data_IF_487825246239
#
_entry.id   IF_487825246239
#
_cell.length_a   1.000
_cell.length_b   1.000
_cell.length_c   1.000
_cell.angle_alpha   90.00
_cell.angle_beta   90.00
_cell.angle_gamma   90.00
#
_symmetry.space_group_name_H-M   'P 1'
#
loop_
_entity.id
_entity.type
_entity.pdbx_description
1 polymer ?
#
# COMPACT_ATOMS: atom_id res chain seq x y z
N UNK A 1 38.24 20.49 5.66
CA UNK A 1 37.35 19.33 4.65
C UNK A 1 36.14 18.26 5.56
N UNK A 2 35.30 18.44 5.10
CA UNK A 2 34.20 17.85 6.18
C UNK A 2 34.45 16.51 5.45
N UNK A 3 34.29 15.61 6.05
CA UNK A 3 34.43 14.33 6.00
C UNK A 3 32.72 13.93 5.38
N UNK A 4 32.49 13.42 4.05
CA UNK A 4 31.69 12.57 3.47
C UNK A 4 30.89 11.74 4.41
N UNK A 5 29.50 12.20 5.00
CA UNK A 5 28.85 11.05 5.39
C UNK A 5 28.93 9.76 4.52
N UNK A 6 28.67 8.76 5.34
CA UNK A 6 28.64 7.59 4.70
C UNK A 6 27.32 7.05 3.83
N UNK A 7 27.61 6.42 2.71
CA UNK A 7 27.01 6.08 1.30
C UNK A 7 26.03 5.11 1.86
N UNK A 8 24.43 5.88 1.95
CA UNK A 8 23.31 5.03 2.13
C UNK A 8 23.43 3.59 1.56
N UNK A 9 23.45 2.63 2.68
CA UNK A 9 23.36 1.33 2.10
C UNK A 9 22.09 1.40 1.42
N UNK A 10 22.43 1.31 0.11
CA UNK A 10 20.89 0.90 -1.05
C UNK A 10 20.32 -0.17 -0.66
N UNK A 11 19.29 0.03 0.16
CA UNK A 11 18.37 -1.21 0.47
C UNK A 11 17.71 -1.96 -1.17
N UNK A 12 17.88 -2.95 -1.57
CA UNK A 12 17.33 -3.21 -2.71
C UNK A 12 15.67 -3.86 -2.28
N UNK A 13 14.61 -3.15 -3.01
CA UNK A 13 13.67 -3.61 -2.37
C UNK A 13 12.76 -4.11 -4.00
N UNK A 14 11.81 -5.03 -4.14
CA UNK A 14 11.65 -6.15 -5.10
C UNK A 14 9.55 -5.11 -5.33
N UNK A 15 9.00 -4.62 -6.22
CA UNK A 15 8.01 -4.59 -6.47
C UNK A 15 7.02 -5.73 -6.80
N UNK A 16 6.41 -5.70 -5.75
CA UNK A 16 5.59 -7.41 -5.73
C UNK A 16 5.23 -8.03 -7.12
N UNK A 17 4.95 -7.22 -7.87
CA UNK A 17 4.45 -7.71 -9.60
C UNK A 17 5.66 -8.76 -9.71
N UNK A 18 6.89 -8.18 -9.28
CA UNK A 18 8.31 -9.12 -9.43
C UNK A 18 8.02 -10.63 -9.48
N UNK A 19 7.03 -11.16 -8.02
CA UNK A 19 6.81 -12.46 -8.06
C UNK A 19 6.58 -13.02 -9.43
N UNK A 20 6.06 -12.76 -10.29
CA UNK A 20 5.44 -13.37 -11.66
C UNK A 20 6.45 -13.14 -12.77
N UNK A 21 7.15 -11.87 -12.67
CA UNK A 21 7.84 -11.27 -14.09
C UNK A 21 8.97 -11.38 -13.48
N UNK A 22 10.02 -11.55 -14.33
CA UNK A 22 11.41 -11.48 -14.46
C UNK A 22 12.06 -9.61 -13.96
N UNK A 23 13.13 -9.69 -13.13
CA UNK A 23 13.25 -8.45 -12.50
C UNK A 23 14.33 -8.30 -13.88
N UNK A 24 15.07 -8.71 -14.67
CA UNK A 24 15.91 -8.22 -15.61
C UNK A 24 15.47 -7.94 -16.84
N UNK A 25 16.21 -7.85 -18.09
CA UNK A 25 16.10 -7.68 -19.64
C UNK A 25 14.29 -7.54 -20.08
N UNK A 26 14.01 -9.26 -19.80
CA UNK A 26 12.99 -10.05 -19.96
C UNK A 26 11.78 -9.39 -19.35
N UNK A 27 11.90 -8.55 -18.28
CA UNK A 27 10.57 -8.57 -17.40
C UNK A 27 9.54 -7.57 -18.68
N UNK A 28 9.66 -6.30 -19.22
CA UNK A 28 8.71 -5.83 -19.59
C UNK A 28 8.06 -6.32 -21.10
N UNK A 29 9.39 -7.21 -21.74
CA UNK A 29 8.44 -8.08 -22.74
C UNK A 29 7.79 -9.16 -22.15
N UNK A 30 7.93 -9.90 -21.31
CA UNK A 30 7.07 -11.01 -20.27
C UNK A 30 5.34 -10.14 -19.76
N UNK A 31 5.71 -9.02 -19.14
CA UNK A 31 4.80 -8.18 -18.87
C UNK A 31 3.55 -8.05 -19.88
N UNK A 32 4.18 -7.23 -21.06
CA UNK A 32 3.50 -7.03 -22.06
C UNK A 32 2.79 -8.66 -23.22
N UNK A 33 3.82 -9.32 -23.33
CA UNK A 33 3.23 -10.57 -23.99
C UNK A 33 1.83 -10.97 -22.98
N UNK A 34 1.59 -11.14 -21.53
CA UNK A 34 1.03 -11.40 -20.58
C UNK A 34 -0.56 -10.06 -20.77
N UNK A 35 0.17 -9.55 -20.41
CA UNK A 35 -1.38 -8.73 -20.67
C UNK A 35 -2.18 -8.48 -22.18
N UNK A 36 -1.39 -8.51 -23.16
CA UNK A 36 -2.11 -8.57 -24.34
C UNK A 36 -2.52 -10.16 -24.74
N UNK A 37 -2.52 -10.63 -24.15
CA UNK A 37 -2.74 -12.22 -24.45
C UNK A 37 -3.88 -12.76 -23.56
N UNK A 38 -4.14 -11.76 -21.95
CA UNK A 38 -5.06 -11.84 -21.57
C UNK A 38 -6.36 -10.30 -21.25
N UNK A 39 -6.12 -9.71 -21.52
CA UNK A 39 -6.92 -8.18 -21.65
C UNK A 39 -8.24 -8.57 -21.74
N UNK A 40 -8.95 -9.84 -22.68
CA UNK A 40 -10.59 -9.80 -22.96
C UNK A 40 -10.53 -10.34 -21.50
N UNK A 41 -10.36 -11.23 -21.03
CA UNK A 41 -10.44 -11.84 -20.15
C UNK A 41 -10.76 -10.37 -18.78
N UNK A 42 -9.58 -9.71 -18.56
CA UNK A 42 -10.24 -9.06 -17.73
C UNK A 42 -11.37 -7.72 -17.92
N UNK A 43 -11.28 -7.31 -19.16
CA UNK A 43 -12.41 -6.95 -19.58
C UNK A 43 -14.05 -7.28 -18.51
N UNK A 44 -13.99 -8.64 -18.97
CA UNK A 44 -15.24 -9.34 -18.30
C UNK A 44 -14.95 -9.53 -16.72
N UNK A 45 -13.93 -9.70 -16.39
CA UNK A 45 -13.87 -10.18 -15.04
C UNK A 45 -13.98 -8.60 -14.37
N UNK A 46 -14.08 -7.51 -14.67
CA UNK A 46 -14.38 -6.13 -14.17
C UNK A 46 -15.87 -5.61 -14.65
N UNK A 47 -15.85 -5.82 -15.50
CA UNK A 47 -17.81 -5.77 -15.62
C UNK A 47 -18.10 -6.80 -15.59
N UNK A 48 -18.38 -7.80 -14.86
CA UNK A 48 -18.63 -8.47 -14.21
C UNK A 48 -19.02 -8.09 -12.35
N UNK A 49 -17.62 -7.43 -11.67
CA UNK A 49 -17.42 -6.67 -10.77
C UNK A 49 -18.29 -5.59 -10.51
N UNK A 50 -18.43 -5.23 -11.63
CA UNK A 50 -19.23 -3.44 -11.63
C UNK A 50 -20.37 -4.33 -11.85
N UNK A 51 -21.09 -4.90 -12.30
CA UNK A 51 -22.37 -5.22 -12.55
C UNK A 51 -23.58 -4.92 -11.45
N UNK A 52 -23.35 -5.89 -10.22
CA UNK A 52 -24.41 -6.33 -9.21
C UNK A 52 -24.75 -4.17 -9.06
N UNK A 53 -23.91 -3.30 -9.11
CA UNK A 53 -23.76 -1.65 -8.66
C UNK A 53 -24.09 -1.38 -10.03
N UNK A 54 -24.13 -1.34 -11.05
CA UNK A 54 -24.34 -0.99 -11.94
C UNK A 54 -25.88 -0.75 -12.30
N UNK A 55 -26.44 -2.19 -12.07
CA UNK A 55 -27.73 -2.65 -12.31
C UNK A 55 -28.74 -2.43 -11.53
N UNK A 56 -28.24 -2.16 -10.03
CA UNK A 56 -28.91 -1.70 -8.94
C UNK A 56 -29.65 -0.20 -9.27
N UNK A 57 -31.28 -0.29 -9.96
CA UNK A 57 -31.69 0.93 -9.91
C UNK A 57 -32.36 1.94 -9.09
N UNK A 58 -31.75 1.21 -7.62
CA UNK A 58 -32.09 2.28 -6.40
C UNK A 58 -30.76 3.09 -6.24
N UNK A 59 -29.77 3.01 -7.15
CA UNK A 59 -28.83 3.33 -6.73
C UNK A 59 -28.87 4.81 -7.91
N UNK A 60 -28.74 5.84 -7.63
CA UNK A 60 -28.39 7.28 -8.97
C UNK A 60 -27.15 6.83 -9.45
N UNK A 61 -27.55 7.82 -10.86
CA UNK A 61 -26.42 7.34 -11.22
C UNK A 61 -24.85 7.99 -10.93
N UNK A 62 -24.89 9.29 -10.66
CA UNK A 62 -23.44 10.30 -9.75
C UNK A 62 -23.30 9.32 -8.55
N UNK A 63 -23.68 8.68 -7.65
CA UNK A 63 -23.36 7.88 -6.58
C UNK A 63 -22.54 6.50 -7.34
N UNK A 64 -23.08 5.66 -8.15
CA UNK A 64 -22.25 4.50 -9.09
C UNK A 64 -20.94 5.19 -9.71
N UNK A 65 -21.12 6.47 -10.06
CA UNK A 65 -19.80 7.31 -10.77
C UNK A 65 -18.86 7.38 -9.79
N UNK A 66 -18.84 8.13 -8.19
CA UNK A 66 -18.45 8.11 -7.56
C UNK A 66 -17.73 7.18 -6.68
N UNK A 67 -18.61 6.21 -6.71
CA UNK A 67 -17.90 5.34 -5.78
C UNK A 67 -17.07 4.05 -6.46
N UNK A 68 -17.05 4.55 -8.57
CA UNK A 68 -15.83 3.33 -8.76
C UNK A 68 -14.78 4.68 -8.96
N UNK A 69 -14.90 5.53 -9.31
CA UNK A 69 -13.99 6.56 -9.91
C UNK A 69 -13.17 7.03 -8.99
N UNK A 70 -13.44 7.38 -7.26
CA UNK A 70 -13.02 7.19 -5.83
C UNK A 70 -11.51 6.14 -6.13
N UNK A 71 -12.13 5.10 -6.23
CA UNK A 71 -11.40 3.73 -6.51
C UNK A 71 -10.04 4.12 -6.91
N UNK A 72 -9.47 5.13 -7.65
CA UNK A 72 -8.27 5.58 -9.08
C UNK A 72 -7.39 5.78 -7.71
N UNK A 73 -7.71 5.89 -6.77
CA UNK A 73 -6.60 6.49 -5.72
C UNK A 73 -6.13 5.63 -4.99
N UNK A 74 -6.81 4.75 -5.11
CA UNK A 74 -5.75 2.74 -4.54
C UNK A 74 -5.03 2.41 -5.60
N UNK A 75 -4.26 3.15 -6.82
CA UNK A 75 -3.50 2.64 -8.02
C UNK A 75 -2.61 4.07 -7.66
N UNK A 76 -3.45 5.60 -8.05
CA UNK A 76 -2.41 6.99 -8.00
C UNK A 76 -2.26 7.20 -7.28
N UNK A 77 -2.50 6.95 -5.63
CA UNK A 77 -2.22 7.45 -4.32
C UNK A 77 -0.63 7.30 -4.41
N UNK A 78 0.18 7.50 -4.54
CA UNK A 78 1.22 7.52 -4.21
C UNK A 78 1.83 5.40 -3.90
N UNK A 79 0.94 4.82 -4.22
CA UNK A 79 0.82 3.45 -3.92
C UNK A 79 2.46 2.49 -4.36
N UNK A 80 2.38 1.80 -3.01
CA UNK A 80 3.76 1.03 -2.76
C UNK A 80 3.41 -0.40 -3.04
N UNK A 81 3.70 -1.32 -3.42
CA UNK A 81 3.38 -2.63 -3.42
C UNK A 81 4.93 -3.73 -3.54
N UNK A 82 5.22 -3.98 -2.29
CA UNK A 82 6.27 -4.80 -2.47
C UNK A 82 6.40 -6.32 -1.76
N UNK A 83 7.28 -7.08 -2.57
CA UNK A 83 7.50 -8.22 -1.74
C UNK A 83 8.07 -8.53 -0.44
N UNK A 84 7.65 -9.22 0.60
CA UNK A 84 8.51 -9.22 1.93
C UNK A 84 9.52 -9.80 2.06
N UNK A 85 11.12 -9.39 1.92
CA UNK A 85 12.27 -9.62 1.62
C UNK A 85 12.80 -10.26 2.85
N UNK A 86 11.93 -10.03 4.15
CA UNK A 86 12.46 -10.16 5.64
C UNK A 86 11.28 -11.66 5.77
N UNK A 87 10.75 -12.17 5.04
CA UNK A 87 9.66 -12.74 5.01
C UNK A 87 10.28 -14.44 6.34
N UNK A 88 11.38 -14.21 6.45
CA UNK A 88 11.73 -15.50 7.79
C UNK A 88 12.12 -15.23 9.13
N UNK A 89 11.39 -13.52 9.18
CA UNK A 89 11.20 -13.06 10.51
C UNK A 89 9.86 -12.87 10.81
N UNK A 90 8.99 -13.52 9.91
CA UNK A 90 7.46 -13.31 9.99
C UNK A 90 6.70 -14.77 10.96
N UNK A 91 5.75 -14.49 11.44
CA UNK A 91 4.75 -15.66 11.67
C UNK A 91 4.45 -16.68 10.61
N UNK A 92 4.04 -18.04 10.37
CA UNK A 92 3.94 -18.91 9.51
C UNK A 92 2.38 -18.65 8.97
N UNK A 93 1.52 -17.80 9.51
CA UNK A 93 0.09 -18.16 9.50
C UNK A 93 0.31 -16.27 8.86
N UNK A 94 1.05 -15.44 8.50
CA UNK A 94 1.83 -14.16 8.20
C UNK A 94 1.02 -13.73 7.10
N UNK A 95 -0.12 -12.75 6.28
CA UNK A 95 -0.40 -12.52 5.57
C UNK A 95 0.50 -12.08 4.44
N UNK A 96 1.52 -11.36 4.87
CA UNK A 96 2.57 -10.74 4.36
C UNK A 96 3.59 -11.43 3.39
N UNK A 97 3.59 -12.64 4.02
CA UNK A 97 4.19 -13.82 3.25
C UNK A 97 3.49 -14.13 2.04
N UNK A 98 2.76 -14.11 1.87
CA UNK A 98 1.81 -14.32 0.33
C UNK A 98 1.60 -12.89 -0.21
N UNK A 99 1.25 -11.59 0.22
CA UNK A 99 0.83 -10.43 0.09
C UNK A 99 1.48 -9.56 -0.17
N UNK A 100 2.86 -9.67 0.50
CA UNK A 100 4.05 -8.57 0.83
C UNK A 100 3.41 -7.68 1.11
N UNK A 101 4.08 -6.55 1.29
CA UNK A 101 3.61 -5.15 1.91
C UNK A 101 2.98 -4.13 0.98
N UNK A 102 1.79 -3.47 1.34
CA UNK A 102 1.09 -2.09 0.98
C UNK A 102 1.60 -1.35 1.58
N UNK A 103 1.13 -0.05 0.83
CA UNK A 103 0.80 1.25 1.40
C UNK A 103 1.15 2.11 0.74
N UNK A 104 -0.19 3.16 0.54
CA UNK A 104 -0.35 4.41 -0.13
C UNK A 104 -0.48 5.83 1.07
N UNK A 105 -0.13 6.54 0.11
CA UNK A 105 0.07 8.05 0.53
C UNK A 105 -1.08 8.72 1.44
N UNK A 106 -1.41 9.66 2.28
CA UNK A 106 -2.30 10.07 2.31
C UNK A 106 -2.86 10.97 1.73
N UNK A 107 -1.86 12.10 0.80
CA UNK A 107 -1.70 12.64 -0.37
C UNK A 107 0.05 12.96 -0.57
N UNK A 108 -0.42 14.00 -2.08
CA UNK A 108 0.87 14.47 -2.73
C UNK A 108 1.48 15.25 -1.70
N UNK A 109 0.59 15.89 -0.92
CA UNK A 109 0.91 16.76 -0.27
C UNK A 109 1.76 17.05 0.97
N UNK A 110 0.95 15.86 1.37
CA UNK A 110 0.61 14.97 3.19
C UNK A 110 1.73 13.60 2.64
N UNK A 111 3.41 13.50 1.98
CA UNK A 111 3.89 12.24 1.96
C UNK A 111 4.32 11.46 3.30
N UNK A 112 3.00 10.48 3.54
CA UNK A 112 2.99 9.75 4.70
C UNK A 112 2.48 8.61 4.16
N UNK A 113 3.05 7.43 4.35
CA UNK A 113 2.62 6.48 3.83
C UNK A 113 1.20 6.09 5.19
N UNK A 114 -0.02 5.05 4.67
CA UNK A 114 -0.59 4.74 5.71
C UNK A 114 -1.48 5.62 6.93
N UNK A 115 -1.35 6.74 6.44
CA UNK A 115 -1.70 7.35 8.20
C UNK A 115 -2.39 7.48 9.01
N UNK A 116 -3.07 6.50 9.96
CA UNK A 116 -4.17 5.72 10.03
C UNK A 116 -4.94 6.06 10.38
N UNK A 117 -5.21 7.34 11.31
CA UNK A 117 -6.15 8.01 11.58
C UNK A 117 -6.86 8.71 9.76
N UNK A 118 -6.42 8.92 8.93
CA UNK A 118 -6.54 9.15 7.64
C UNK A 118 -6.97 7.84 6.86
N UNK A 119 -6.27 6.50 7.24
CA UNK A 119 -6.49 5.46 7.06
C UNK A 119 -8.27 4.73 7.37
N UNK A 120 -8.58 4.77 8.72
CA UNK A 120 -10.10 4.34 9.11
C UNK A 120 -11.25 4.93 8.32
N UNK A 121 -10.85 5.84 7.60
CA UNK A 121 -12.05 6.24 6.49
C UNK A 121 -12.41 5.60 5.56
N UNK A 122 -10.75 5.52 4.68
CA UNK A 122 -10.16 4.68 3.92
C UNK A 122 -10.46 3.57 3.71
N UNK A 123 -10.68 2.88 5.01
CA UNK A 123 -9.92 1.30 4.78
C UNK A 123 -11.57 0.05 4.46
N UNK A 124 -12.47 1.09 4.08
CA UNK A 124 -13.86 0.12 3.64
C UNK A 124 -13.53 -0.54 2.22
N UNK A 125 -12.81 0.45 1.56
CA UNK A 125 -11.95 -0.05 0.04
C UNK A 125 -11.09 -0.97 0.20
N UNK A 126 -10.27 -1.42 1.13
CA UNK A 126 -9.62 -2.07 1.25
C UNK A 126 -10.34 -3.63 1.40
N UNK A 127 -10.78 -3.24 2.89
CA UNK A 127 -11.40 -4.25 3.31
C UNK A 127 -12.62 -5.14 2.79
N UNK A 128 -12.94 -4.30 1.99
CA UNK A 128 -14.14 -5.17 0.55
C UNK A 128 -13.93 -5.74 -0.12
N UNK A 129 -12.91 -4.67 -1.17
CA UNK A 129 -12.51 -5.14 -2.46
C UNK A 129 -10.79 -5.79 -1.99
N UNK A 130 -10.03 -5.55 -1.10
CA UNK A 130 -8.72 -6.51 -1.38
C UNK A 130 -8.26 -6.63 0.07
N UNK A 131 -9.08 -7.43 0.51
CA UNK A 131 -9.38 -7.61 2.47
C UNK A 131 -7.82 -8.29 3.05
N UNK A 132 -7.21 -8.71 2.00
CA UNK A 132 -6.17 -9.63 2.14
C UNK A 132 -4.91 -8.62 2.56
N UNK A 133 -4.46 -7.47 1.31
CA UNK A 133 -4.43 -5.96 1.36
C UNK A 133 -4.46 -5.12 2.91
N UNK A 134 -6.07 -5.49 3.21
CA UNK A 134 -6.05 -4.43 4.25
C UNK A 134 -5.63 -5.70 5.79
N UNK A 135 -5.66 -6.70 5.64
CA UNK A 135 -4.51 -7.10 6.78
C UNK A 135 -3.60 -7.37 6.56
N UNK A 136 -2.17 -7.07 5.88
CA UNK A 136 -0.95 -6.91 5.43
C UNK A 136 -1.14 -5.13 6.64
N UNK A 137 -1.92 -4.35 5.69
CA UNK A 137 -1.47 -2.92 6.41
C UNK A 137 -1.72 -3.10 8.26
N UNK A 138 -2.84 -3.59 8.68
CA UNK A 138 -2.94 -3.70 10.15
C UNK A 138 -1.35 -4.45 10.68
N UNK A 139 -1.52 -5.46 9.96
CA UNK A 139 0.11 -6.01 10.47
C UNK A 139 1.28 -5.24 10.56
N UNK A 140 1.34 -4.48 9.59
CA UNK A 140 2.37 -3.82 10.05
C UNK A 140 2.30 -2.71 11.41
N UNK A 141 1.00 -2.14 11.35
CA UNK A 141 1.01 -1.60 12.58
C UNK A 141 0.74 -2.25 13.64
N UNK A 142 0.63 -3.67 13.47
CA UNK A 142 0.36 -4.12 15.00
C UNK A 142 2.15 -4.27 15.48
N UNK A 143 2.84 -4.10 14.52
CA UNK A 143 4.33 -4.85 14.58
C UNK A 143 5.32 -3.14 15.32
N UNK A 144 4.58 -2.14 14.81
CA UNK A 144 5.13 -0.97 15.13
C UNK A 144 4.49 -0.28 16.85
N UNK A 145 3.71 -1.13 17.20
CA UNK A 145 3.10 -0.85 18.60
C UNK A 145 4.12 -0.78 19.23
N UNK A 146 4.87 -2.03 19.65
CA UNK A 146 5.87 -2.44 20.66
C UNK A 146 7.06 -1.53 20.18
N UNK A 147 7.27 -1.27 18.92
CA UNK A 147 8.92 0.07 18.73
C UNK A 147 8.68 1.69 19.35
N UNK A 148 9.87 1.76 19.67
CA UNK A 148 10.29 2.97 20.45
C UNK A 148 11.52 3.57 19.60
N UNK A 149 11.45 4.94 19.21
CA UNK A 149 12.21 5.62 18.61
C UNK A 149 12.26 6.87 19.84
N UNK A 150 13.91 6.54 20.53
CA UNK A 150 14.11 8.19 21.48
C UNK A 150 14.83 9.42 20.63
N UNK A 151 14.42 8.81 19.61
CA UNK A 151 15.41 10.43 18.70
C UNK A 151 14.54 11.53 19.10
N UNK A 152 15.11 12.77 19.15
CA UNK A 152 14.21 13.90 19.37
C UNK A 152 13.93 14.60 18.05
N UNK A 153 12.58 14.93 17.95
CA UNK A 153 11.79 15.83 16.86
C UNK A 153 11.87 17.16 17.55
N UNK A 154 11.48 18.31 16.98
CA UNK A 154 10.94 19.44 17.14
C UNK A 154 9.47 19.36 16.61
N UNK A 155 8.53 19.37 17.68
CA UNK A 155 7.07 19.69 16.39
C UNK A 155 6.90 20.67 16.02
N UNK A 156 6.14 20.51 14.84
CA UNK A 156 5.97 21.92 13.79
C UNK A 156 5.03 22.61 14.28
N UNK A 157 4.14 22.37 15.35
CA UNK A 157 2.99 23.17 15.79
C UNK A 157 3.07 23.85 17.00
N UNK A 158 4.37 23.48 17.86
CA UNK A 158 4.10 24.52 18.65
C UNK A 158 5.95 24.22 19.26
N UNK A 159 7.01 23.46 18.29
CA UNK A 159 8.22 23.98 18.87
C UNK A 159 8.71 23.07 20.06
N UNK A 160 7.84 21.96 20.77
CA UNK A 160 8.11 20.98 21.77
C UNK A 160 9.50 19.87 21.19
N UNK A 161 10.28 19.60 21.33
CA UNK A 161 11.03 18.79 21.43
C UNK A 161 10.72 17.34 22.03
N UNK A 162 10.08 16.27 21.28
CA UNK A 162 9.57 15.25 21.47
C UNK A 162 9.97 13.25 21.35
N UNK A 163 10.49 13.01 21.42
CA UNK A 163 11.18 11.22 21.12
C UNK A 163 10.34 11.12 19.88
N UNK A 164 10.78 10.80 18.80
CA UNK A 164 10.05 10.35 17.72
C UNK A 164 8.87 9.35 17.36
N UNK A 165 9.04 8.46 18.40
CA UNK A 165 7.68 7.19 18.14
C UNK A 165 7.73 6.42 20.03
N UNK A 166 6.93 6.45 20.96
CA UNK A 166 6.46 6.58 22.27
C UNK A 166 6.60 4.96 21.79
N UNK A 167 7.15 4.23 22.66
CA UNK A 167 6.25 2.24 22.92
C UNK A 167 4.97 2.41 23.44
N UNK A 168 4.32 1.50 23.14
CA UNK A 168 3.19 0.83 23.01
C UNK A 168 1.85 1.94 22.44
N UNK A 169 1.78 2.86 21.64
CA UNK A 169 1.61 3.92 20.92
C UNK A 169 1.38 3.41 19.27
N UNK A 170 0.03 3.64 18.53
CA UNK A 170 0.23 3.79 17.31
C UNK A 170 1.16 4.72 16.70
N UNK A 171 1.65 4.66 15.83
CA UNK A 171 2.31 5.50 14.90
C UNK A 171 1.94 6.70 14.44
#
# INVERSE_FOLDING_TARGET
MPNRRPLFNTIVIHRFYTKWFPTDGAGAPSLSHYVLSNYERWEKEIELWQQPVLQDASLPDWYKSALFNELYFVADGGSVWFLADEAENLAIDDPRLEYGHFAYLEGHEYRMYNTYDVHFYASFALALLWPKLQLVLQRDFCDSICEENVTRRSHLYDGKVTHRKVKNSVP
#
